data_IF_160791920631
#
_entry.id   IF_160791920631
#
_cell.length_a   1.000
_cell.length_b   1.000
_cell.length_c   1.000
_cell.angle_alpha   90.00
_cell.angle_beta   90.00
_cell.angle_gamma   90.00
#
_symmetry.space_group_name_H-M   'P 1'
#
loop_
_entity.id
_entity.type
_entity.pdbx_description
1 polymer ?
#
# COMPACT_ATOMS: atom_id res chain seq x y z
N UNK A 1 19.87 -26.57 -1.25
CA UNK A 1 18.42 -26.09 -1.47
C UNK A 1 18.52 -25.26 -2.38
N UNK A 2 18.05 -25.10 -3.19
CA UNK A 2 16.68 -24.10 -4.33
C UNK A 2 17.32 -23.07 -3.66
N UNK A 3 18.03 -21.94 -3.31
CA UNK A 3 17.73 -20.33 -3.05
C UNK A 3 16.66 -19.63 -3.98
N UNK A 4 15.34 -20.30 -2.76
CA UNK A 4 13.53 -19.41 -3.25
C UNK A 4 14.42 -17.82 -3.47
N UNK A 5 14.20 -17.41 -5.03
CA UNK A 5 14.35 -15.82 -4.86
C UNK A 5 13.44 -15.22 -4.02
N UNK A 6 14.14 -14.19 -3.19
CA UNK A 6 13.38 -13.12 -2.37
C UNK A 6 12.19 -12.19 -3.20
N UNK A 7 11.16 -12.28 -3.25
CA UNK A 7 10.70 -11.16 -4.00
C UNK A 7 9.35 -10.38 -2.85
N UNK A 8 9.70 -9.40 -3.10
CA UNK A 8 9.05 -8.21 -2.71
C UNK A 8 8.13 -7.51 -3.77
N UNK A 9 6.81 -6.73 -3.24
CA UNK A 9 5.72 -6.50 -4.03
C UNK A 9 5.18 -5.61 -3.50
N UNK A 10 4.77 -4.42 -4.22
CA UNK A 10 3.71 -3.58 -3.51
C UNK A 10 2.30 -3.63 -4.58
N UNK A 11 1.57 -3.71 -3.86
CA UNK A 11 -0.11 -3.86 -4.65
C UNK A 11 -1.00 -2.78 -4.27
N UNK A 12 -2.21 -1.75 -5.02
CA UNK A 12 -2.98 -0.80 -4.57
C UNK A 12 -3.74 -1.09 -5.05
N UNK A 13 -4.84 -0.46 -4.48
CA UNK A 13 -6.34 -0.43 -4.90
C UNK A 13 -6.59 0.94 -5.72
N UNK A 14 -7.37 1.32 -6.88
CA UNK A 14 -7.39 2.19 -7.48
C UNK A 14 -8.75 2.30 -7.46
N UNK A 15 -9.44 3.38 -7.39
CA UNK A 15 -11.49 3.87 -8.05
C UNK A 15 -11.45 2.84 -9.72
N UNK A 16 -11.93 2.48 -9.57
CA UNK A 16 -12.32 1.88 -11.35
C UNK A 16 -12.46 2.65 -11.99
N UNK A 17 -13.08 4.06 -11.73
CA UNK A 17 -12.95 5.04 -12.67
C UNK A 17 -11.85 5.51 -13.30
N UNK A 18 -11.18 5.68 -12.23
CA UNK A 18 -9.61 6.23 -12.86
C UNK A 18 -8.31 5.35 -13.02
N UNK A 19 -8.76 4.14 -13.47
CA UNK A 19 -7.93 2.85 -13.78
C UNK A 19 -7.15 3.20 -15.13
N UNK A 20 -7.99 3.90 -15.96
CA UNK A 20 -7.01 3.70 -17.09
C UNK A 20 -6.11 5.17 -17.21
N UNK A 21 -6.56 6.17 -16.58
CA UNK A 21 -5.88 7.63 -16.33
C UNK A 21 -4.35 6.56 -15.39
N UNK A 22 -4.79 6.03 -14.22
CA UNK A 22 -3.29 5.70 -13.36
C UNK A 22 -2.76 5.16 -14.22
N UNK A 23 -2.80 3.65 -14.86
CA UNK A 23 -1.97 3.13 -16.12
C UNK A 23 -0.89 3.86 -16.99
N UNK A 24 -1.58 5.21 -17.50
CA UNK A 24 -0.85 5.82 -18.34
C UNK A 24 -0.07 6.52 -17.54
N UNK A 25 -0.30 6.97 -16.70
CA UNK A 25 0.59 7.84 -15.44
C UNK A 25 2.10 6.64 -14.95
N UNK A 26 1.36 5.39 -14.74
CA UNK A 26 2.16 4.51 -14.14
C UNK A 26 3.20 4.22 -15.40
N UNK A 27 2.36 4.01 -16.63
CA UNK A 27 3.80 3.82 -18.07
C UNK A 27 4.41 4.95 -18.38
N UNK A 28 4.04 6.49 -18.24
CA UNK A 28 5.02 7.58 -17.78
C UNK A 28 6.11 7.54 -16.73
N UNK A 29 5.63 7.39 -15.76
CA UNK A 29 6.49 7.04 -14.42
C UNK A 29 7.88 6.26 -14.66
N UNK A 30 7.26 4.89 -15.12
CA UNK A 30 8.42 3.88 -15.48
C UNK A 30 9.04 4.66 -16.40
N UNK A 31 8.65 4.95 -17.72
CA UNK A 31 9.68 5.48 -18.74
C UNK A 31 10.70 6.49 -18.22
N UNK A 32 10.24 7.10 -17.59
CA UNK A 32 10.74 8.78 -17.25
C UNK A 32 11.89 8.72 -16.18
N UNK A 33 11.51 7.81 -15.51
CA UNK A 33 12.20 7.20 -14.16
C UNK A 33 13.57 6.37 -14.71
N UNK A 34 12.91 5.56 -15.60
CA UNK A 34 14.13 4.60 -15.82
C UNK A 34 14.01 3.62 -15.11
N UNK A 35 13.13 3.16 -14.46
CA UNK A 35 12.85 1.96 -13.87
C UNK A 35 12.72 0.96 -14.46
N UNK A 36 13.61 -0.03 -13.88
CA UNK A 36 14.04 -1.58 -15.06
C UNK A 36 12.91 -2.40 -13.86
N UNK A 37 11.60 -2.62 -14.33
CA UNK A 37 10.34 -3.29 -14.43
C UNK A 37 10.84 -4.75 -14.59
N UNK A 38 10.89 -5.74 -13.78
CA UNK A 38 11.10 -6.90 -13.96
C UNK A 38 10.16 -8.02 -14.51
N UNK A 39 8.81 -7.59 -14.14
CA UNK A 39 7.70 -8.10 -14.25
C UNK A 39 6.26 -7.57 -14.80
N UNK A 40 5.53 -8.02 -15.69
CA UNK A 40 4.01 -7.55 -15.53
C UNK A 40 3.68 -6.81 -14.78
N UNK A 41 2.69 -5.76 -14.87
CA UNK A 41 1.88 -4.84 -13.67
C UNK A 41 0.80 -5.86 -14.06
N UNK A 42 0.13 -6.52 -12.40
CA UNK A 42 -1.04 -6.88 -12.57
C UNK A 42 -2.11 -6.13 -12.13
N UNK A 43 -3.17 -6.44 -13.06
CA UNK A 43 -4.37 -5.45 -13.03
C UNK A 43 -5.82 -6.56 -12.31
N UNK A 44 -6.33 -6.16 -11.37
CA UNK A 44 -7.69 -6.95 -11.61
C UNK A 44 -8.56 -6.43 -10.43
N UNK A 45 -9.93 -6.49 -11.31
CA UNK A 45 -11.13 -5.53 -10.84
C UNK A 45 -12.09 -6.29 -9.71
N UNK A 46 -12.12 -5.45 -8.38
CA UNK A 46 -12.75 -6.40 -7.65
C UNK A 46 -14.21 -5.18 -7.26
N UNK A 47 -15.29 -6.25 -6.61
CA UNK A 47 -16.36 -5.06 -6.66
C UNK A 47 -16.26 -4.71 -4.98
N UNK A 48 -16.92 -4.05 -4.63
CA UNK A 48 -17.04 -2.95 -3.18
C UNK A 48 -17.30 -4.11 -2.13
N UNK A 49 -16.85 -3.70 -1.05
CA UNK A 49 -17.83 -4.40 0.20
C UNK A 49 -17.82 -3.69 1.09
N UNK A 50 -18.52 -3.87 2.24
CA UNK A 50 -18.68 -3.33 3.64
C UNK A 50 -17.86 -3.66 4.71
N UNK A 51 -16.54 -4.06 4.24
CA UNK A 51 -15.34 -4.55 5.17
C UNK A 51 -14.43 -3.07 5.58
N UNK A 52 -14.75 -2.58 7.14
CA UNK A 52 -14.00 -1.05 7.06
C UNK A 52 -12.69 -1.07 6.99
N UNK A 53 -11.32 -2.00 6.99
CA UNK A 53 -10.10 -1.42 6.31
C UNK A 53 -10.19 -2.19 4.95
N UNK A 54 -10.97 -2.68 4.27
CA UNK A 54 -11.30 -3.05 3.02
C UNK A 54 -10.70 -2.12 2.24
N UNK A 55 -9.61 -2.46 1.27
CA UNK A 55 -9.51 -1.35 0.17
C UNK A 55 -10.09 -1.10 -1.06
N UNK A 56 -11.51 -1.97 -1.09
CA UNK A 56 -12.87 -1.98 -1.86
C UNK A 56 -13.87 -1.14 -0.75
N UNK A 57 -13.61 -0.69 0.08
CA UNK A 57 -14.72 -0.32 1.08
C UNK A 57 -15.57 0.68 0.18
N UNK A 58 -16.82 0.85 0.52
CA UNK A 58 -17.74 1.12 -0.52
C UNK A 58 -17.37 1.60 -1.86
N UNK A 59 -16.65 0.98 -2.87
CA UNK A 59 -15.86 1.76 -3.73
C UNK A 59 -15.53 0.38 -4.73
N UNK A 60 -15.91 -0.01 -6.09
CA UNK A 60 -15.63 -0.22 -6.57
C UNK A 60 -13.90 -0.01 -7.83
N UNK A 61 -12.92 -1.22 -6.89
CA UNK A 61 -11.72 -0.86 -7.13
C UNK A 61 -11.09 -1.44 -8.64
N UNK A 62 -9.96 -1.45 -9.03
CA UNK A 62 -8.96 -2.10 -9.90
C UNK A 62 -7.55 -1.83 -9.11
N UNK A 63 -7.18 -3.21 -8.40
CA UNK A 63 -6.58 -3.38 -7.67
C UNK A 63 -5.03 -3.33 -8.93
N UNK A 64 -3.82 -3.13 -8.97
CA UNK A 64 -2.73 -2.99 -9.66
C UNK A 64 -1.33 -3.11 -8.83
N UNK A 65 -0.60 -4.27 -9.11
CA UNK A 65 -0.11 -4.84 -8.40
C UNK A 65 1.56 -4.94 -9.21
N UNK A 66 2.84 -4.72 -8.55
CA UNK A 66 3.95 -4.79 -9.16
C UNK A 66 4.33 -5.28 -8.25
N UNK A 67 5.92 -6.42 -8.82
CA UNK A 67 6.72 -6.88 -7.84
C UNK A 67 8.58 -7.06 -8.74
N UNK A 68 8.86 -7.09 -7.69
CA UNK A 68 11.02 -7.07 -8.46
C UNK A 68 11.33 -8.33 -7.52
N UNK A 69 12.35 -9.12 -8.11
CA UNK A 69 12.81 -10.38 -7.10
C UNK A 69 14.20 -9.10 -6.98
N UNK A 70 14.72 -10.16 -5.13
CA UNK A 70 15.84 -9.96 -4.70
C UNK A 70 16.75 -10.56 -5.29
N UNK A 71 17.95 -10.26 -5.75
CA UNK A 71 19.50 -11.31 -6.31
C UNK A 71 19.99 -11.56 -4.94
N UNK A 72 20.22 -12.77 -4.87
CA UNK A 72 21.02 -13.15 -4.08
C UNK A 72 22.72 -11.95 -4.03
N UNK A 73 23.32 -10.96 -2.36
CA UNK A 73 24.05 -10.35 -2.70
C UNK A 73 23.92 -9.25 -3.62
N UNK A 74 22.57 -8.47 -3.78
CA UNK A 74 22.31 -7.68 -4.25
C UNK A 74 21.52 -6.61 -3.53
N UNK A 75 21.45 -5.31 -3.33
CA UNK A 75 20.67 -4.77 -2.47
C UNK A 75 19.32 -4.15 -2.92
N UNK A 76 18.11 -3.71 -1.93
CA UNK A 76 17.13 -3.33 -2.57
C UNK A 76 17.26 -2.04 -3.58
N UNK A 77 16.96 -2.31 -4.60
CA UNK A 77 17.11 -1.22 -5.94
C UNK A 77 16.07 -0.94 -6.19
N UNK A 78 14.80 -1.59 -6.08
CA UNK A 78 13.55 -1.43 -6.14
C UNK A 78 12.76 -0.28 -5.44
N UNK A 79 13.41 0.26 -3.99
CA UNK A 79 12.53 1.00 -2.92
C UNK A 79 12.35 2.26 -4.21
N UNK A 80 12.38 3.07 -4.50
CA UNK A 80 12.47 4.26 -5.29
C UNK A 80 11.63 4.09 -6.14
N UNK A 81 11.73 2.61 -6.91
CA UNK A 81 10.39 2.32 -7.92
C UNK A 81 9.34 2.36 -7.26
N UNK A 82 9.39 1.97 -5.87
CA UNK A 82 7.87 1.48 -5.11
C UNK A 82 7.49 2.98 -4.33
N UNK A 83 8.43 3.28 -3.94
CA UNK A 83 7.71 4.71 -3.28
C UNK A 83 7.51 5.66 -4.28
N UNK A 84 7.98 5.54 -5.86
CA UNK A 84 7.31 6.51 -6.86
C UNK A 84 5.90 5.86 -7.18
N UNK A 85 5.47 4.91 -6.93
CA UNK A 85 4.48 4.21 -7.24
C UNK A 85 3.88 4.75 -6.56
N UNK A 86 4.19 4.88 -5.14
CA UNK A 86 3.46 5.18 -3.67
C UNK A 86 2.81 6.49 -3.69
N UNK A 87 3.40 7.05 -4.71
CA UNK A 87 3.30 9.05 -4.00
C UNK A 87 2.24 9.24 -5.85
N UNK A 88 2.80 7.93 -6.54
CA UNK A 88 1.47 8.41 -7.67
C UNK A 88 0.05 7.60 -7.23
N UNK A 89 0.02 6.89 -6.49
CA UNK A 89 -1.22 6.54 -5.92
C UNK A 89 -1.69 7.48 -5.16
N UNK A 90 -1.30 7.37 -4.09
CA UNK A 90 -1.96 8.59 -3.52
C UNK A 90 -2.38 10.04 -4.13
N UNK A 91 -1.89 10.39 -5.47
CA UNK A 91 -2.64 11.66 -6.12
C UNK A 91 -4.22 10.93 -6.78
N UNK A 92 -4.50 9.37 -6.69
CA UNK A 92 -5.35 8.55 -6.74
C UNK A 92 -6.47 8.56 -5.67
N UNK A 93 -6.06 8.72 -4.47
CA UNK A 93 -6.57 8.50 -4.07
C UNK A 93 -6.84 6.92 -3.42
N UNK A 94 -5.77 6.14 -3.90
CA UNK A 94 -5.27 4.67 -3.82
C UNK A 94 -5.09 4.24 -2.65
N UNK A 95 -5.87 3.20 -2.09
CA UNK A 95 -5.43 1.99 -0.89
C UNK A 95 -4.48 1.19 -0.90
N UNK A 96 -3.62 1.20 -0.27
CA UNK A 96 -2.53 -0.21 -0.41
C UNK A 96 -3.92 -1.39 -0.14
N UNK A 97 -2.69 -2.28 -0.39
CA UNK A 97 -3.44 -3.62 0.17
C UNK A 97 -2.28 -3.87 1.36
N UNK A 98 -2.69 -4.55 2.17
CA UNK A 98 -2.08 -4.78 3.95
C UNK A 98 -1.28 -5.80 4.15
N UNK A 99 -1.10 -6.96 2.99
CA UNK A 99 -0.55 -8.15 3.01
C UNK A 99 1.09 -7.33 2.14
N UNK A 100 1.29 -6.28 1.87
CA UNK A 100 2.29 -6.02 1.14
C UNK A 100 3.19 -4.88 1.73
N UNK A 101 4.07 -4.51 0.73
CA UNK A 101 4.97 -3.39 0.72
C UNK A 101 4.19 -2.53 1.31
N UNK A 102 4.33 -1.08 2.32
CA UNK A 102 3.44 -0.01 2.92
C UNK A 102 4.28 1.00 2.45
N UNK A 103 4.41 2.02 1.30
CA UNK A 103 4.99 2.85 1.61
C UNK A 103 4.11 4.28 1.92
N UNK A 104 3.29 4.27 2.19
CA UNK A 104 2.09 5.63 2.59
C UNK A 104 2.10 5.70 4.08
N UNK A 105 2.47 7.05 4.03
CA UNK A 105 2.10 7.69 5.53
C UNK A 105 1.02 7.09 6.80
N UNK A 106 0.95 7.36 7.80
CA UNK A 106 -0.41 7.19 7.87
C UNK A 106 -1.16 7.87 8.47
N UNK A 107 -0.97 9.37 8.20
CA UNK A 107 -2.03 10.23 7.75
C UNK A 107 -2.63 9.93 6.58
N UNK A 108 -2.37 10.02 5.04
CA UNK A 108 -2.99 9.20 4.14
C UNK A 108 -3.58 7.95 4.23
N UNK A 109 -3.02 7.68 5.39
CA UNK A 109 -4.21 5.76 5.60
C UNK A 109 -5.19 6.26 6.05
N UNK A 110 -5.57 7.76 7.24
CA UNK A 110 -6.43 7.67 8.01
C UNK A 110 -7.49 8.64 6.89
N UNK A 111 -6.88 9.21 5.84
CA UNK A 111 -7.48 10.02 4.75
C UNK A 111 -8.56 8.93 3.86
N UNK A 112 -7.97 8.27 3.53
CA UNK A 112 -8.19 6.89 2.26
C UNK A 112 -9.42 5.90 3.00
N UNK A 113 -8.98 5.49 4.56
CA UNK A 113 -9.80 4.61 5.00
C UNK A 113 -10.97 5.19 5.71
N UNK A 114 -12.06 5.53 5.56
CA UNK A 114 -13.07 5.75 6.33
C UNK A 114 -13.73 5.77 7.47
N UNK A 115 -13.39 4.19 7.74
CA UNK A 115 -13.48 3.50 9.12
C UNK A 115 -12.13 3.25 9.96
N UNK A 116 -11.44 3.80 9.05
CA UNK A 116 -9.98 4.09 10.28
C UNK A 116 -9.51 3.83 11.64
N UNK A 117 -10.36 5.37 12.27
CA UNK A 117 -10.96 5.46 13.82
C UNK A 117 -11.50 4.57 14.57
N UNK A 118 -12.94 4.46 13.68
CA UNK A 118 -13.59 3.32 14.33
C UNK A 118 -13.03 1.85 14.63
N UNK A 119 -11.90 1.21 13.65
CA UNK A 119 -11.41 0.13 13.58
C UNK A 119 -10.44 0.06 14.84
N UNK A 120 -9.56 1.12 14.82
CA UNK A 120 -9.11 1.04 16.14
C UNK A 120 -9.33 1.20 17.27
N UNK A 121 -10.46 1.75 17.56
CA UNK A 121 -11.21 1.70 18.80
C UNK A 121 -11.85 0.88 19.05
N UNK A 122 -12.35 0.02 18.08
CA UNK A 122 -12.80 -1.45 18.40
C UNK A 122 -11.51 -2.40 18.91
N UNK A 123 -10.31 -2.34 18.24
CA UNK A 123 -9.15 -3.02 18.38
C UNK A 123 -8.82 -2.57 19.89
N UNK A 124 -9.09 -1.51 20.05
CA UNK A 124 -8.79 -1.38 21.78
C UNK A 124 -9.93 -1.75 22.81
N UNK A 125 -10.90 -1.88 22.63
CA UNK A 125 -11.99 -2.34 23.39
C UNK A 125 -11.37 -3.99 23.83
N UNK A 126 -11.30 -4.38 22.44
CA UNK A 126 -11.20 -6.28 21.96
C UNK A 126 -9.88 -7.00 22.95
N UNK A 127 -9.19 -5.82 22.95
CA UNK A 127 -7.69 -6.11 22.98
C UNK A 127 -6.65 -5.09 23.77
N UNK A 128 -7.36 -4.67 25.25
CA UNK A 128 -7.11 -3.36 25.77
C UNK A 128 -4.86 -3.86 26.62
N UNK A 129 -4.99 -5.15 26.30
CA UNK A 129 -4.15 -5.08 26.50
C UNK A 129 -2.58 -5.62 25.93
N UNK A 130 -2.81 -5.06 24.35
CA UNK A 130 -2.22 -5.09 23.40
C UNK A 130 -1.80 -6.69 23.04
N UNK A 131 -2.39 -7.42 23.02
CA UNK A 131 -1.67 -9.08 23.25
C UNK A 131 -1.47 -9.43 22.06
N UNK A 132 -2.88 -8.81 20.96
CA UNK A 132 -2.70 -9.65 19.37
C UNK A 132 -1.89 -8.20 18.67
N UNK A 133 -1.40 -7.27 19.04
CA UNK A 133 -0.87 -6.12 18.43
C UNK A 133 0.40 -6.41 18.39
N UNK A 134 1.48 -6.02 16.83
CA UNK A 134 2.83 -6.50 16.58
C UNK A 134 3.38 -4.64 16.25
N UNK A 135 4.45 -5.26 16.73
CA UNK A 135 5.48 -3.61 15.95
C UNK A 135 5.01 -2.81 14.78
N UNK A 136 4.74 -3.46 14.18
CA UNK A 136 3.84 -2.53 12.53
C UNK A 136 2.58 -2.19 12.78
N UNK A 137 1.54 -2.79 13.80
CA UNK A 137 0.50 -2.24 14.04
C UNK A 137 0.51 -1.15 14.72
N UNK A 138 1.02 -1.19 15.94
CA UNK A 138 1.60 0.03 17.03
C UNK A 138 2.11 1.10 16.22
N UNK A 139 3.31 1.46 15.26
CA UNK A 139 4.11 2.04 14.45
C UNK A 139 2.53 3.01 13.05
N UNK A 140 2.45 1.93 12.97
CA UNK A 140 0.24 2.70 12.04
C UNK A 140 -0.84 3.18 12.76
N UNK A 141 -0.52 3.41 15.00
CA UNK A 141 -1.45 3.42 15.11
C UNK A 141 -1.10 4.74 16.11
N UNK A 142 0.50 5.04 15.98
CA UNK A 142 1.18 6.20 16.53
C UNK A 142 2.51 6.41 15.90
N UNK A 143 2.00 7.24 15.02
CA UNK A 143 3.40 8.19 14.68
C UNK A 143 2.46 9.24 15.49
N UNK A 144 3.75 9.68 16.64
CA UNK A 144 3.24 11.25 17.03
C UNK A 144 3.05 12.35 15.94
N UNK A 145 2.03 13.03 15.81
CA UNK A 145 2.07 14.22 14.92
C UNK A 145 3.12 15.29 15.20
N UNK A 146 3.64 15.66 14.49
CA UNK A 146 4.97 16.75 14.36
C UNK A 146 4.54 17.53 15.38
N UNK A 147 3.47 17.83 16.16
CA UNK A 147 3.08 18.92 17.10
C UNK A 147 3.80 18.26 18.46
N UNK A 148 3.32 16.98 18.72
CA UNK A 148 4.27 16.43 19.69
C UNK A 148 5.59 16.26 19.79
N UNK A 149 6.52 17.10 19.26
CA UNK A 149 8.08 16.92 19.83
C UNK A 149 8.68 18.18 19.60
N UNK A 150 8.00 19.60 20.09
CA UNK A 150 8.39 20.45 20.48
C UNK A 150 8.51 21.10 22.06
#
# INVERSE_FOLDING_TARGET
>A
MPHLLKQDAVEYAIPMDKTQAFLMDLQQLVNDGKFQVQFPIEVRFVKQDNFWLSPAYHQDMCYVGTKSHLLPGQSRHYDAYFKAVSDLVEQYNGRPHWGKQLYSSTDYLQQVFPKWKEFWTLIHILDPAGLCRNRWQENLMYQPTQAECD
#
